data_IF_898121341213
#
_entry.id   IF_898121341213
#
_cell.length_a   1.000
_cell.length_b   1.000
_cell.length_c   1.000
_cell.angle_alpha   90.00
_cell.angle_beta   90.00
_cell.angle_gamma   90.00
#
_symmetry.space_group_name_H-M   'P 1'
#
loop_
_entity.id
_entity.type
_entity.pdbx_description
1 polymer ?
#
# COMPACT_ATOMS: atom_id res chain seq x y z
N UNK A 1 10.27 -32.39 14.17
CA UNK A 1 9.68 -30.85 12.74
C UNK A 1 8.33 -31.60 12.72
N UNK A 2 7.20 -31.57 13.19
CA UNK A 2 6.36 -32.17 12.51
C UNK A 2 5.91 -31.02 11.07
N UNK A 3 5.81 -31.42 9.96
CA UNK A 3 5.05 -30.44 8.73
C UNK A 3 3.54 -30.53 9.06
N UNK A 4 3.36 -29.54 10.15
CA UNK A 4 1.62 -28.98 9.41
C UNK A 4 1.42 -28.92 8.09
N UNK A 5 1.27 -29.76 7.06
CA UNK A 5 0.95 -29.72 5.85
C UNK A 5 -1.08 -29.47 6.55
N UNK A 6 -1.45 -27.82 6.56
CA UNK A 6 -2.48 -28.11 6.28
C UNK A 6 -2.95 -28.24 4.80
N UNK A 7 -3.87 -28.43 4.69
CA UNK A 7 -4.40 -28.94 3.15
C UNK A 7 -4.83 -27.64 2.39
N UNK A 8 -4.04 -27.62 1.49
CA UNK A 8 -3.95 -26.22 0.45
C UNK A 8 -5.54 -26.09 0.73
N UNK A 9 -6.14 -25.02 0.38
CA UNK A 9 -7.79 -24.56 -0.24
C UNK A 9 -7.74 -25.13 -1.79
N UNK A 10 -8.21 -25.43 -2.28
CA UNK A 10 -7.99 -25.70 -3.88
C UNK A 10 -8.19 -24.29 -4.35
N UNK A 11 -8.54 -22.93 -3.50
CA UNK A 11 -8.41 -21.63 -4.38
C UNK A 11 -6.81 -21.46 -3.36
N UNK A 12 -6.06 -20.45 -4.08
CA UNK A 12 -5.03 -20.17 -3.87
C UNK A 12 -4.43 -19.01 -5.07
N UNK A 13 -4.03 -17.88 -4.05
CA UNK A 13 -3.20 -16.74 -4.90
C UNK A 13 -2.24 -16.67 -4.72
N UNK A 14 -1.69 -16.28 -5.73
CA UNK A 14 0.16 -16.12 -5.99
C UNK A 14 0.11 -14.13 -5.46
N UNK A 15 1.29 -14.24 -5.39
CA UNK A 15 1.67 -12.44 -4.64
C UNK A 15 1.32 -11.57 -6.25
N UNK A 16 1.80 -12.62 -7.46
CA UNK A 16 0.88 -11.28 -8.69
C UNK A 16 -0.13 -11.25 -8.93
N UNK A 17 -0.92 -12.02 -8.49
CA UNK A 17 -2.61 -12.56 -8.42
C UNK A 17 -3.01 -11.04 -7.73
N UNK A 18 -2.20 -11.19 -6.46
CA UNK A 18 -2.92 -10.29 -5.50
C UNK A 18 -2.74 -9.00 -5.32
N UNK A 19 -1.29 -8.69 -6.52
CA UNK A 19 -0.83 -7.06 -7.00
C UNK A 19 -1.43 -6.59 -7.78
N UNK A 20 -2.28 -7.50 -8.90
CA UNK A 20 -3.11 -7.42 -9.89
C UNK A 20 -4.68 -6.58 -9.10
N UNK A 21 -5.11 -7.62 -8.47
CA UNK A 21 -5.99 -7.28 -7.54
C UNK A 21 -6.20 -5.81 -6.63
N UNK A 22 -4.79 -5.33 -5.75
CA UNK A 22 -4.78 -4.38 -5.52
C UNK A 22 -4.19 -3.12 -6.29
N UNK A 23 -3.86 -3.32 -7.43
CA UNK A 23 -3.95 -2.23 -8.86
C UNK A 23 -5.42 -2.14 -9.04
N UNK A 24 -6.12 -3.07 -9.48
CA UNK A 24 -7.56 -2.98 -9.55
C UNK A 24 -7.93 -1.99 -8.66
N UNK A 25 -8.63 -2.65 -7.51
CA UNK A 25 -8.75 -1.92 -6.33
C UNK A 25 -8.27 -0.59 -6.14
N UNK A 26 -7.22 0.00 -6.39
CA UNK A 26 -6.72 1.27 -6.18
C UNK A 26 -6.81 1.92 -7.20
N UNK A 27 -7.12 1.68 -8.95
CA UNK A 27 -7.89 2.16 -9.71
C UNK A 27 -9.16 2.75 -9.19
N UNK A 28 -9.96 1.83 -9.19
CA UNK A 28 -11.20 2.71 -8.75
C UNK A 28 -11.58 3.36 -7.68
N UNK A 29 -10.39 3.26 -6.50
CA UNK A 29 -10.34 4.42 -5.47
C UNK A 29 -10.35 6.27 -5.55
N UNK A 30 -9.08 5.44 -6.79
CA UNK A 30 -8.67 7.10 -7.22
C UNK A 30 -9.74 7.45 -8.12
N UNK A 31 -10.57 6.86 -9.27
CA UNK A 31 -11.82 7.29 -10.14
C UNK A 31 -12.57 7.92 -8.88
N UNK A 32 -13.03 7.70 -8.16
CA UNK A 32 -13.57 7.83 -6.98
C UNK A 32 -13.36 9.64 -6.44
N UNK A 33 -11.82 9.26 -5.88
CA UNK A 33 -11.36 10.50 -5.28
C UNK A 33 -11.06 11.30 -6.29
N UNK A 34 -10.38 11.27 -7.43
CA UNK A 34 -9.78 12.44 -8.44
C UNK A 34 -11.53 12.73 -9.34
N UNK A 35 -11.96 11.82 -9.81
CA UNK A 35 -13.55 12.28 -11.07
C UNK A 35 -14.45 12.72 -10.27
N UNK A 36 -14.86 11.96 -9.37
CA UNK A 36 -15.85 12.49 -8.53
C UNK A 36 -15.90 13.27 -7.30
N UNK A 37 -15.11 13.07 -6.65
CA UNK A 37 -14.83 13.79 -5.59
C UNK A 37 -14.47 14.71 -5.75
N UNK A 38 -13.11 14.71 -6.23
CA UNK A 38 -12.38 16.61 -6.40
C UNK A 38 -12.71 16.90 -8.08
N UNK A 39 -13.24 16.11 -8.65
CA UNK A 39 -14.16 16.39 -10.15
C UNK A 39 -15.38 17.32 -10.01
N UNK A 40 -16.29 16.43 -10.47
CA UNK A 40 -17.58 16.49 -10.28
C UNK A 40 -18.78 17.10 -8.59
N UNK A 41 -18.15 16.52 -8.27
CA UNK A 41 -19.02 17.06 -6.67
C UNK A 41 -18.46 18.67 -5.85
N UNK A 42 -17.01 19.03 -6.38
CA UNK A 42 -16.68 20.41 -6.07
C UNK A 42 -17.44 21.37 -6.77
N UNK A 43 -17.97 21.01 -8.12
CA UNK A 43 -18.29 21.74 -8.94
C UNK A 43 -20.29 21.88 -8.73
N UNK A 44 -20.68 21.06 -7.84
CA UNK A 44 -21.72 20.84 -7.43
C UNK A 44 -22.59 20.01 -8.70
N UNK A 45 -22.08 19.44 -9.83
CA UNK A 45 -22.27 18.65 -10.61
C UNK A 45 -22.37 17.24 -10.18
N UNK A 46 -23.17 16.71 -9.68
CA UNK A 46 -23.68 15.31 -9.81
C UNK A 46 -25.10 15.46 -8.85
N UNK A 47 -25.63 13.54 -8.99
CA UNK A 47 -26.83 13.47 -8.83
C UNK A 47 -26.59 12.23 -7.68
N UNK A 48 -27.69 11.78 -7.25
CA UNK A 48 -27.52 11.43 -6.16
C UNK A 48 -27.22 10.24 -6.01
N UNK A 49 -27.17 9.39 -7.75
CA UNK A 49 -26.32 7.93 -7.89
C UNK A 49 -25.05 7.74 -7.96
N UNK A 50 -24.29 8.94 -8.46
CA UNK A 50 -23.08 9.64 -8.51
C UNK A 50 -22.70 9.34 -7.09
N UNK A 51 -22.94 9.80 -6.18
CA UNK A 51 -22.56 10.07 -4.40
C UNK A 51 -22.63 8.88 -3.90
N UNK A 52 -23.72 7.26 -4.38
CA UNK A 52 -23.78 6.03 -4.29
C UNK A 52 -22.75 5.26 -4.33
N UNK A 53 -21.93 5.60 -6.18
CA UNK A 53 -21.14 5.00 -7.19
C UNK A 53 -19.80 5.61 -6.17
N UNK A 54 -19.59 7.08 -6.09
CA UNK A 54 -18.67 7.22 -5.49
C UNK A 54 -17.88 5.81 -4.26
N UNK A 55 -18.96 6.28 -2.87
CA UNK A 55 -19.09 5.36 -1.96
C UNK A 55 -18.63 3.90 -1.86
N UNK A 56 -19.60 3.22 -3.12
CA UNK A 56 -18.88 1.84 -3.97
C UNK A 56 -17.42 2.01 -4.28
N UNK A 57 -17.30 2.60 -4.92
CA UNK A 57 -15.38 2.88 -5.79
C UNK A 57 -14.44 2.88 -4.38
N UNK A 58 -15.14 3.78 -3.41
CA UNK A 58 -13.76 4.47 -2.34
C UNK A 58 -13.65 2.74 -1.50
N UNK A 59 -14.80 2.45 -1.11
CA UNK A 59 -14.96 1.22 -0.42
C UNK A 59 -14.22 -0.29 -1.43
N UNK A 60 -14.64 -0.52 -2.12
CA UNK A 60 -13.58 -1.27 -2.65
C UNK A 60 -12.14 -1.04 -2.70
N UNK A 61 -11.77 0.47 -2.85
CA UNK A 61 -10.54 0.87 -3.17
C UNK A 61 -9.84 0.94 -1.59
N UNK A 62 -10.00 0.83 -0.80
CA UNK A 62 -9.29 0.56 0.65
C UNK A 62 -8.80 -1.14 0.59
N UNK A 63 -8.98 -1.73 0.09
CA UNK A 63 -8.86 -3.13 -0.16
C UNK A 63 -6.63 -2.62 -0.68
N UNK A 64 -6.91 -1.98 -1.43
CA UNK A 64 -5.36 -1.85 -1.95
C UNK A 64 -4.01 -1.87 -1.09
N UNK A 65 -4.23 -1.21 -0.34
CA UNK A 65 -3.23 -0.49 0.89
C UNK A 65 -2.92 -1.72 1.64
N UNK A 66 -3.86 -2.10 2.47
CA UNK A 66 -3.34 -3.45 3.12
C UNK A 66 -2.49 -4.30 2.42
N UNK A 67 -3.13 -5.13 0.97
CA UNK A 67 -2.70 -5.58 -0.09
C UNK A 67 -1.26 -5.56 0.03
N UNK A 68 -0.97 -4.54 -0.35
CA UNK A 68 0.48 -3.59 -0.49
C UNK A 68 1.19 -3.62 0.63
N UNK A 69 0.87 -3.69 1.71
CA UNK A 69 1.77 -3.26 3.05
C UNK A 69 2.15 -4.56 2.92
N UNK A 70 1.36 -5.97 3.03
CA UNK A 70 1.56 -7.24 3.08
C UNK A 70 2.34 -7.95 1.77
N UNK A 71 2.59 -7.57 0.78
CA UNK A 71 2.72 -7.40 -0.47
C UNK A 71 4.43 -6.69 -0.58
N UNK A 72 4.85 -5.48 0.45
CA UNK A 72 5.80 -5.06 1.10
C UNK A 72 6.55 -5.78 2.06
N UNK A 73 5.80 -6.23 2.72
CA UNK A 73 6.27 -7.47 3.70
C UNK A 73 7.22 -8.58 3.54
N UNK A 74 6.96 -9.55 2.38
CA UNK A 74 7.07 -10.17 1.48
C UNK A 74 7.46 -10.27 0.29
N UNK A 75 7.95 -9.32 -0.32
CA UNK A 75 9.16 -8.28 -0.76
C UNK A 75 9.96 -7.79 0.41
N UNK A 76 10.15 -7.51 1.25
CA UNK A 76 11.43 -7.48 1.79
C UNK A 76 11.92 -8.63 2.33
N UNK A 77 11.24 -9.70 2.59
CA UNK A 77 11.41 -10.81 3.04
C UNK A 77 12.22 -11.63 2.00
N UNK A 78 12.08 -11.15 0.50
CA UNK A 78 12.46 -12.48 -0.72
C UNK A 78 13.39 -11.29 -1.40
N UNK A 79 13.83 -10.31 -0.67
CA UNK A 79 14.53 -9.34 -1.79
C UNK A 79 16.40 -9.78 -1.23
N UNK A 80 17.24 -9.43 -2.47
CA UNK A 80 18.13 -10.08 -2.21
C UNK A 80 19.23 -8.83 -1.86
N UNK A 81 18.61 -7.72 -2.66
CA UNK A 81 19.19 -6.54 -2.88
C UNK A 81 18.36 -5.13 -2.28
N UNK A 82 18.69 -5.45 -1.06
CA UNK A 82 17.60 -4.16 -0.18
C UNK A 82 17.69 -2.67 -0.54
N UNK A 83 19.62 -2.23 -1.17
CA UNK A 83 19.59 -1.07 -1.38
C UNK A 83 18.82 -0.74 -2.61
N UNK A 84 18.68 -1.85 -3.55
CA UNK A 84 17.92 -1.38 -5.01
C UNK A 84 16.65 -1.48 -5.00
N UNK A 85 16.07 -2.14 -3.66
CA UNK A 85 14.60 -2.12 -3.61
C UNK A 85 14.11 -0.35 -3.34
N UNK A 86 14.82 -0.01 -1.77
CA UNK A 86 14.63 1.33 -1.22
C UNK A 86 15.19 2.27 -1.81
N UNK A 87 16.23 1.84 -3.16
CA UNK A 87 16.20 3.37 -4.04
C UNK A 87 14.95 3.11 -5.55
N UNK A 88 14.61 2.30 -5.44
CA UNK A 88 13.53 1.91 -6.54
C UNK A 88 12.09 2.25 -6.14
N UNK A 89 11.90 2.28 -4.34
CA UNK A 89 10.69 2.73 -4.16
C UNK A 89 11.02 4.55 -3.93
N UNK A 90 11.91 4.73 -3.57
CA UNK A 90 12.20 6.23 -3.25
C UNK A 90 12.00 7.05 -4.23
N UNK A 91 13.00 6.56 -5.38
CA UNK A 91 12.17 6.76 -7.24
C UNK A 91 10.77 7.07 -7.53
N UNK A 92 10.30 6.03 -7.09
CA UNK A 92 8.80 6.11 -7.67
C UNK A 92 8.16 6.91 -6.72
N UNK A 93 8.67 7.57 -5.45
CA UNK A 93 8.02 8.04 -4.34
C UNK A 93 8.07 9.83 -5.08
N UNK A 94 9.27 9.84 -5.21
CA UNK A 94 9.74 11.42 -6.17
C UNK A 94 8.70 11.54 -7.52
N UNK A 95 9.10 10.40 -8.69
CA UNK A 95 8.27 9.98 -9.33
C UNK A 95 6.80 10.48 -9.48
N UNK A 96 5.95 10.27 -8.46
CA UNK A 96 4.44 10.06 -8.26
C UNK A 96 3.79 10.90 -7.46
N UNK A 97 4.86 11.80 -6.89
CA UNK A 97 4.40 13.34 -6.18
C UNK A 97 3.87 14.06 -6.73
N UNK A 98 4.74 14.83 -8.36
CA UNK A 98 4.01 15.70 -9.00
C UNK A 98 2.65 15.52 -9.37
N UNK A 99 2.43 14.03 -9.89
CA UNK A 99 0.81 13.42 -10.40
C UNK A 99 -0.21 14.02 -9.18
N UNK A 100 0.31 12.86 -8.34
CA UNK A 100 0.09 12.94 -7.15
C UNK A 100 -0.82 14.45 -6.85
N UNK A 101 0.08 15.37 -6.58
CA UNK A 101 -0.19 16.74 -6.38
C UNK A 101 -1.14 17.23 -7.74
N UNK A 102 -1.26 17.33 -8.53
CA UNK A 102 -1.86 18.10 -9.61
C UNK A 102 -3.35 17.06 -9.65
N UNK A 103 -3.19 15.88 -9.14
CA UNK A 103 -4.56 15.14 -9.26
C UNK A 103 -5.67 15.57 -8.13
N UNK A 104 -4.83 15.56 -7.33
CA UNK A 104 -5.38 15.94 -5.53
C UNK A 104 -5.70 17.06 -5.13
N UNK A 105 -5.02 17.70 -5.28
CA UNK A 105 -4.64 19.36 -4.42
C UNK A 105 -4.62 20.21 -6.09
N UNK A 106 -4.65 20.28 -6.78
CA UNK A 106 -4.33 21.09 -8.69
C UNK A 106 -3.04 22.09 -8.26
N UNK A 107 -2.11 21.56 -7.92
CA UNK A 107 -0.86 21.93 -8.13
C UNK A 107 0.01 21.57 -6.83
N UNK A 108 1.68 21.90 -6.71
CA UNK A 108 2.43 21.60 -5.63
C UNK A 108 2.01 21.35 -4.21
N UNK A 109 1.98 20.41 -3.28
CA UNK A 109 1.32 20.53 -2.06
C UNK A 109 2.56 19.51 -0.95
N UNK A 110 3.21 20.31 -0.85
CA UNK A 110 4.21 19.86 0.41
C UNK A 110 3.40 19.68 1.87
N UNK A 111 1.90 19.98 1.79
CA UNK A 111 1.45 19.57 3.09
C UNK A 111 1.17 17.89 3.46
N UNK A 112 0.90 16.96 2.27
CA UNK A 112 0.79 16.00 2.38
C UNK A 112 1.49 15.07 1.02
N UNK A 113 2.13 13.59 1.60
CA UNK A 113 3.16 13.13 0.51
C UNK A 113 2.42 11.94 -0.04
N UNK A 114 2.64 11.09 -1.37
CA UNK A 114 1.97 9.61 -1.52
C UNK A 114 2.50 8.89 -1.04
N UNK A 115 1.52 7.47 -1.00
CA UNK A 115 1.58 6.42 -0.15
C UNK A 115 3.23 5.49 -0.22
N UNK A 116 4.03 6.07 -1.79
CA UNK A 116 5.32 5.60 -1.63
C UNK A 116 6.51 5.89 -0.60
N UNK A 117 5.86 7.35 -0.15
CA UNK A 117 7.18 7.51 1.00
C UNK A 117 6.39 6.65 2.35
N UNK A 118 5.41 6.48 2.88
CA UNK A 118 4.89 5.46 3.58
C UNK A 118 4.77 4.17 3.54
N UNK A 119 5.10 3.93 2.47
CA UNK A 119 5.85 2.44 2.27
C UNK A 119 7.25 2.21 2.17
N UNK A 120 7.92 3.37 1.58
CA UNK A 120 9.22 3.20 2.01
C UNK A 120 9.77 3.24 3.42
N UNK A 121 9.05 4.08 4.20
CA UNK A 121 9.66 4.18 5.67
C UNK A 121 9.22 3.14 6.45
N UNK A 122 8.29 2.48 6.07
CA UNK A 122 7.76 1.15 6.30
C UNK A 122 8.90 -0.02 6.11
N UNK A 123 9.11 0.09 4.79
CA UNK A 123 10.56 -0.68 4.40
C UNK A 123 11.63 -0.42 5.21
N UNK A 124 12.22 0.83 5.69
CA UNK A 124 13.14 1.18 6.36
C UNK A 124 12.66 1.00 8.03
N UNK A 125 12.07 1.18 8.06
CA UNK A 125 11.67 0.71 9.68
C UNK A 125 11.85 -0.74 10.10
N UNK A 126 11.33 -1.97 8.95
CA UNK A 126 11.71 -3.23 9.05
C UNK A 126 12.98 -3.51 8.67
N UNK A 127 13.65 -2.94 8.34
CA UNK A 127 15.39 -3.22 7.85
C UNK A 127 15.79 -2.92 9.01
N UNK A 128 15.37 -1.86 9.94
CA UNK A 128 16.16 -0.70 11.12
C UNK A 128 15.69 -2.46 12.58
N UNK A 129 14.81 -2.65 12.28
CA UNK A 129 14.61 -3.81 13.24
C UNK A 129 15.30 -5.25 12.86
N UNK A 130 15.41 -5.41 11.63
CA UNK A 130 16.00 -6.88 11.66
C UNK A 130 17.56 -6.74 11.63
N UNK A 131 18.18 -5.59 11.40
CA UNK A 131 19.37 -5.55 11.57
C UNK A 131 19.78 -5.37 12.73
N UNK A 132 19.10 -4.61 13.52
CA UNK A 132 19.68 -4.41 15.28
C UNK A 132 18.59 -4.95 15.90
N UNK A 133 19.49 -7.11 15.98
CA UNK A 133 18.95 -7.78 16.87
C UNK A 133 19.37 -7.93 17.96
N UNK A 134 18.91 -8.51 18.99
CA UNK A 134 19.61 -8.70 20.32
C UNK A 134 20.20 -10.65 19.52
N UNK A 135 20.54 -11.36 20.80
CA UNK A 135 21.08 -12.44 20.55
C UNK A 135 20.18 -13.79 20.50
N UNK A 136 19.14 -13.05 21.44
CA UNK A 136 17.90 -14.34 21.43
C UNK A 136 17.12 -13.88 19.77
N UNK A 137 17.42 -12.63 19.35
CA UNK A 137 16.76 -12.82 18.01
C UNK A 137 15.42 -11.54 18.05
N UNK A 138 15.32 -11.11 18.97
CA UNK A 138 14.64 -9.56 19.18
C UNK A 138 15.20 -8.45 18.83
N UNK A 139 14.40 -7.36 18.69
CA UNK A 139 14.81 -5.94 18.38
C UNK A 139 15.46 -5.41 19.69
N UNK A 140 16.27 -5.11 19.21
CA UNK A 140 17.67 -4.06 20.14
C UNK A 140 16.95 -2.96 19.92
N UNK A 141 17.46 -1.98 20.95
CA UNK A 141 17.34 -0.59 21.56
C UNK A 141 17.40 0.08 20.01
N UNK A 142 18.71 0.32 19.00
CA UNK A 142 19.29 1.01 17.99
C UNK A 142 18.16 0.41 16.61
N UNK A 143 17.43 -0.77 17.05
CA UNK A 143 16.61 -1.11 15.86
C UNK A 143 15.04 -1.05 15.99
N UNK A 144 14.68 -0.65 17.17
CA UNK A 144 13.36 0.41 18.04
C UNK A 144 13.88 1.75 17.83
N UNK A 145 14.55 2.53 18.07
CA UNK A 145 14.92 3.61 17.40
C UNK A 145 15.07 4.24 16.35
N UNK A 146 15.38 3.09 15.46
CA UNK A 146 15.45 3.71 13.91
C UNK A 146 13.78 4.02 13.46
N UNK A 147 13.45 2.28 13.44
CA UNK A 147 11.75 2.18 13.59
C UNK A 147 10.87 3.72 14.27
N UNK A 148 11.17 4.03 15.42
CA UNK A 148 10.43 5.04 15.97
C UNK A 148 10.83 6.61 15.31
N UNK A 149 11.90 6.70 14.65
CA UNK A 149 12.29 7.51 13.67
C UNK A 149 12.04 8.14 12.43
N UNK A 150 11.41 6.43 11.82
CA UNK A 150 10.46 6.28 10.65
C UNK A 150 8.98 6.56 10.99
N UNK A 151 8.91 6.41 11.97
CA UNK A 151 7.12 7.07 12.72
C UNK A 151 7.23 8.44 12.54
N UNK A 152 8.31 8.49 13.18
CA UNK A 152 8.34 10.29 13.63
C UNK A 152 8.37 11.05 11.95
N UNK A 153 9.13 10.74 10.92
CA UNK A 153 9.66 11.13 9.94
C UNK A 153 7.80 10.92 9.02
N UNK A 154 7.43 9.95 8.56
CA UNK A 154 5.92 9.61 8.77
C UNK A 154 5.10 10.80 9.36
N UNK A 155 4.95 10.80 10.33
CA UNK A 155 3.94 12.08 11.35
C UNK A 155 4.54 13.76 10.80
N UNK A 156 5.82 13.40 10.43
CA UNK A 156 6.40 15.32 9.90
C UNK A 156 6.33 15.65 8.98
N UNK A 157 6.20 14.42 7.40
CA UNK A 157 5.79 14.59 6.04
C UNK A 157 4.50 14.27 5.56
N UNK A 158 3.48 13.86 6.53
CA UNK A 158 2.33 14.28 6.71
C UNK A 158 2.21 12.98 5.54
N UNK A 159 2.77 12.00 5.09
CA UNK A 159 2.76 10.49 4.65
C UNK A 159 1.14 9.78 4.39
N UNK A 160 0.90 9.68 3.37
CA UNK A 160 -0.32 9.10 3.18
C UNK A 160 -0.66 7.85 4.16
N UNK A 161 -1.50 7.66 4.61
CA UNK A 161 -1.65 6.41 5.95
C UNK A 161 -0.98 6.87 6.90
N UNK A 162 0.46 7.83 7.10
CA UNK A 162 0.96 7.93 8.06
C UNK A 162 1.28 7.28 9.37
N UNK A 163 1.61 7.36 10.67
CA UNK A 163 1.82 6.45 11.55
C UNK A 163 1.12 5.08 11.55
N UNK A 164 -0.46 5.08 10.75
CA UNK A 164 -1.05 4.06 10.82
C UNK A 164 -1.22 3.13 9.72
N UNK A 165 -0.40 3.57 8.95
CA UNK A 165 0.04 2.77 7.88
C UNK A 165 1.31 1.88 8.18
N UNK A 166 2.22 2.42 8.78
CA UNK A 166 3.55 1.94 9.37
C UNK A 166 3.39 1.09 10.25
N UNK A 167 2.62 1.32 10.88
CA UNK A 167 2.38 0.22 12.47
C UNK A 167 1.13 -1.06 11.69
N UNK A 168 0.16 -0.69 10.90
CA UNK A 168 0.05 -1.80 10.38
C UNK A 168 1.14 -2.77 9.05
N UNK A 169 2.35 -2.13 8.48
CA UNK A 169 3.57 -2.70 8.47
C UNK A 169 4.28 -3.45 9.11
N UNK A 170 4.99 -3.04 10.23
CA UNK A 170 5.05 -3.42 11.59
C UNK A 170 4.56 -4.71 12.24
N UNK A 171 3.05 -4.27 11.95
CA UNK A 171 2.39 -5.65 12.93
C UNK A 171 2.75 -6.67 11.47
N UNK A 172 2.12 -6.48 10.20
CA UNK A 172 2.32 -7.72 9.29
C UNK A 172 3.89 -8.56 9.65
N UNK A 173 5.21 -7.60 9.77
CA UNK A 173 6.79 -7.94 9.73
C UNK A 173 6.78 -8.78 11.19
N UNK A 174 6.40 -8.17 12.37
CA UNK A 174 6.64 -8.51 13.74
C UNK A 174 5.43 -9.91 13.57
N UNK A 175 4.52 -10.42 12.73
CA UNK A 175 3.80 -11.48 12.88
C UNK A 175 3.64 -12.72 11.53
N UNK A 176 4.94 -12.52 10.43
CA UNK A 176 5.30 -13.05 9.63
C UNK A 176 5.81 -14.79 9.55
N UNK A 177 5.79 -14.63 10.88
CA UNK A 177 6.05 -16.40 10.88
C UNK A 177 5.25 -17.03 11.12
N UNK A 178 3.56 -16.53 11.58
CA UNK A 178 2.41 -17.77 11.54
C UNK A 178 1.51 -16.70 10.69
N UNK A 179 1.43 -17.44 10.06
CA UNK A 179 0.54 -16.39 8.67
C UNK A 179 -1.22 -16.55 9.42
N UNK A 180 -2.09 -17.03 10.70
CA UNK A 180 -2.94 -16.68 11.42
C UNK A 180 -2.91 -15.78 12.17
N UNK A 181 -1.33 -15.53 12.81
CA UNK A 181 -1.32 -13.81 13.42
C UNK A 181 -1.25 -13.03 12.40
N UNK A 182 -0.85 -13.32 11.03
CA UNK A 182 -0.03 -11.96 10.57
C UNK A 182 -1.54 -11.61 10.00
N UNK A 183 -2.75 -12.26 9.61
CA UNK A 183 -3.84 -12.04 8.57
C UNK A 183 -4.79 -11.21 9.91
N UNK A 184 -4.79 -12.25 11.18
CA UNK A 184 -4.90 -11.51 12.75
C UNK A 184 -5.05 -10.19 12.83
N UNK A 185 -3.43 -9.42 12.87
CA UNK A 185 -3.00 -8.16 13.08
C UNK A 185 -3.15 -7.37 12.12
N UNK A 186 -3.05 -8.20 10.69
CA UNK A 186 -3.34 -7.21 9.31
C UNK A 186 -4.59 -6.36 9.58
N UNK A 187 -5.75 -7.60 9.85
CA UNK A 187 -6.98 -7.09 9.67
C UNK A 187 -7.42 -6.17 10.98
N UNK A 188 -7.01 -6.27 12.19
CA UNK A 188 -7.00 -5.16 13.68
C UNK A 188 -6.36 -4.07 12.86
N UNK A 189 -5.02 -4.04 12.71
CA UNK A 189 -4.16 -2.82 12.38
C UNK A 189 -4.93 -2.07 10.97
N UNK A 190 -5.72 -2.46 10.13
CA UNK A 190 -6.10 -1.80 9.02
C UNK A 190 -7.96 -1.34 9.69
N UNK A 191 -7.90 -1.77 11.02
CA UNK A 191 -9.49 -0.67 11.48
C UNK A 191 -9.62 0.21 11.14
N UNK A 192 -8.86 0.95 11.04
CA UNK A 192 -8.68 2.51 10.88
C UNK A 192 -9.72 2.98 9.28
N UNK A 193 -9.63 2.09 8.38
CA UNK A 193 -10.61 2.07 7.30
C UNK A 193 -11.22 0.87 7.32
N UNK A 194 -12.73 1.20 7.13
CA UNK A 194 -13.64 0.17 6.94
C UNK A 194 -13.92 -1.00 6.63
N UNK A 195 -13.43 -1.25 5.51
CA UNK A 195 -13.32 -2.33 4.61
C UNK A 195 -12.44 -2.92 4.74
N UNK A 196 -11.24 -2.35 4.72
CA UNK A 196 -9.60 -2.62 4.56
C UNK A 196 -9.52 -4.26 5.71
N UNK A 197 -9.61 -4.14 6.44
CA UNK A 197 -9.70 -5.55 7.29
C UNK A 197 -10.17 -7.04 6.24
N UNK A 198 -11.10 -6.65 5.29
CA UNK A 198 -11.37 -8.04 4.90
C UNK A 198 -10.57 -7.93 3.58
N UNK A 199 -9.25 -7.74 3.15
CA UNK A 199 -8.33 -7.53 2.45
C UNK A 199 -7.27 -8.71 3.04
N UNK A 200 -7.55 -9.29 4.24
CA UNK A 200 -6.76 -10.04 4.70
C UNK A 200 -7.69 -11.54 4.93
N UNK A 201 -8.87 -11.56 4.05
CA UNK A 201 -9.30 -12.75 3.41
C UNK A 201 -8.90 -13.12 2.81
N UNK A 202 -8.59 -12.32 1.88
CA UNK A 202 -8.03 -12.90 0.11
C UNK A 202 -6.31 -13.17 0.39
N UNK A 203 -5.52 -12.02 1.29
CA UNK A 203 -3.79 -12.69 1.84
C UNK A 203 -4.30 -14.28 2.82
N UNK A 204 -5.40 -14.51 2.98
CA UNK A 204 -5.39 -15.70 3.57
C UNK A 204 -4.95 -16.70 2.68
N UNK A 205 -5.60 -16.43 1.45
CA UNK A 205 -5.68 -17.40 0.58
C UNK A 205 -4.34 -17.57 -0.05
N UNK A 206 -3.17 -17.01 0.00
CA UNK A 206 -2.26 -16.46 -0.49
C UNK A 206 -0.71 -17.71 -0.40
N UNK A 207 -0.45 -18.44 -1.84
CA UNK A 207 0.37 -19.22 -1.91
C UNK A 207 1.70 -19.35 -1.16
N UNK A 208 1.98 -18.55 -0.72
CA UNK A 208 3.82 -18.19 -0.74
C UNK A 208 4.53 -18.18 -1.89
N UNK A 209 3.53 -17.68 -2.92
CA UNK A 209 4.18 -17.74 -4.08
C UNK A 209 4.18 -16.78 -4.93
N UNK A 210 5.34 -16.15 -5.51
CA UNK A 210 5.84 -14.80 -6.42
C UNK A 210 4.64 -15.28 -7.47
N UNK A 211 4.16 -16.32 -8.13
CA UNK A 211 3.20 -16.18 -9.47
C UNK A 211 4.24 -15.25 -10.22
N UNK A 212 4.56 -16.45 -11.79
CA UNK A 212 4.31 -16.05 -12.72
C UNK A 212 4.18 -14.07 -13.22
N UNK A 213 4.92 -13.59 -13.48
CA UNK A 213 5.22 -12.50 -14.00
C UNK A 213 6.17 -11.85 -15.08
N UNK A 214 6.23 -11.46 -16.19
CA UNK A 214 7.40 -10.84 -17.15
C UNK A 214 8.00 -9.87 -16.33
N UNK A 215 8.79 -9.35 -17.15
CA UNK A 215 9.69 -8.32 -16.88
C UNK A 215 9.13 -7.22 -17.02
N UNK A 216 8.11 -7.06 -18.02
CA UNK A 216 7.17 -5.72 -18.57
C UNK A 216 6.19 -5.47 -17.37
N UNK A 217 5.77 -6.71 -16.84
CA UNK A 217 4.55 -6.53 -15.78
C UNK A 217 4.99 -6.29 -14.52
N UNK A 218 5.95 -6.44 -14.49
CA UNK A 218 7.34 -6.22 -12.80
C UNK A 218 7.03 -4.67 -13.50
N UNK A 219 7.48 -3.80 -14.43
CA UNK A 219 7.92 -2.29 -14.77
C UNK A 219 6.51 -2.05 -14.37
N UNK A 220 5.40 -2.41 -14.91
CA UNK A 220 3.75 -2.04 -14.95
C UNK A 220 3.26 -1.82 -13.87
N UNK A 221 3.80 -2.83 -12.63
CA UNK A 221 3.47 -2.23 -11.68
C UNK A 221 3.89 -0.94 -11.40
N UNK A 222 4.94 -0.70 -11.17
CA UNK A 222 5.97 0.07 -10.40
C UNK A 222 5.25 1.84 -10.83
N UNK A 223 5.28 1.33 -12.17
CA UNK A 223 4.65 2.65 -13.37
C UNK A 223 2.97 2.65 -13.67
N UNK A 224 2.36 1.83 -12.54
CA UNK A 224 0.96 2.11 -12.67
C UNK A 224 0.67 2.86 -11.64
N UNK A 225 1.52 3.38 -10.64
CA UNK A 225 0.62 4.62 -9.48
C UNK A 225 0.96 5.44 -10.36
N UNK A 226 2.07 6.63 -10.45
CA UNK A 226 2.15 7.10 -10.83
C UNK A 226 1.50 7.95 -12.35
N UNK A 227 1.16 6.54 -13.30
CA UNK A 227 0.85 6.91 -14.76
C UNK A 227 -0.97 6.86 -14.66
N UNK A 228 -1.37 6.13 -13.86
CA UNK A 228 -3.02 6.35 -13.70
C UNK A 228 -3.65 7.51 -12.80
N UNK A 229 -2.85 8.04 -11.72
CA UNK A 229 -3.04 9.25 -11.15
C UNK A 229 -2.95 10.57 -12.38
N UNK A 230 -1.65 10.13 -13.20
CA UNK A 230 -1.22 11.02 -13.78
C UNK A 230 -2.61 11.14 -14.96
N UNK A 231 -3.09 10.29 -15.33
CA UNK A 231 -4.27 10.20 -16.27
C UNK A 231 -5.50 10.56 -15.82
N UNK A 232 -5.58 10.56 -14.41
CA UNK A 232 -6.75 10.56 -13.84
C UNK A 232 -7.19 12.07 -13.21
N UNK A 233 -5.52 12.79 -13.01
CA UNK A 233 -5.46 14.05 -13.27
C UNK A 233 -5.68 14.97 -14.38
N UNK A 234 -5.35 14.63 -15.88
CA UNK A 234 -5.65 15.18 -17.05
C UNK A 234 -7.02 15.37 -17.13
N UNK A 235 -8.23 13.98 -16.76
CA UNK A 235 -8.99 13.57 -17.20
C UNK A 235 -10.09 14.94 -16.11
N UNK A 236 -9.57 14.58 -15.18
CA UNK A 236 -10.19 15.65 -14.24
C UNK A 236 -10.02 16.88 -14.11
N UNK A 237 -8.69 17.65 -14.82
CA UNK A 237 -8.26 18.59 -14.91
C UNK A 237 -8.84 19.33 -16.62
N UNK A 238 -8.44 19.06 -17.17
CA UNK A 238 -8.46 19.09 -18.98
C UNK A 238 -10.21 18.65 -19.35
N UNK A 239 -11.16 17.82 -19.26
CA UNK A 239 -12.06 17.57 -19.61
C UNK A 239 -13.38 17.84 -18.41
N UNK A 240 -13.02 17.72 -17.13
CA UNK A 240 -14.31 17.94 -16.21
C UNK A 240 -14.42 19.11 -16.07
N UNK A 241 -13.09 20.26 -15.54
CA UNK A 241 -13.34 21.62 -15.11
C UNK A 241 -12.54 22.75 -15.86
N UNK A 242 -13.27 22.26 -17.38
CA UNK A 242 -13.51 23.10 -18.33
C UNK A 242 -14.81 24.49 -18.20
#
# INVERSE_FOLDING_TARGET
MQNNTLSRPGFSLSGTALKRLACLSMLLDHIGASLLENGLFKQGAFWPGDVQLDGVLRLVGRLAFPIYCFLLVEGFLHTHDFKKYALRMLGFALISEWPFDWAFFSGVYWGHQNVYFTLLLGLLAMKALDTYQTPEGMPALKGILGAAACFLAAALLHCDYDVLGLALILALYMTRKDKRAQCIAGAVFSLFEPVAPLAFGLVWFYSGERGGSSKLEQWAFYWFYPAHIFVLGVLANLVLFR
#
